data_IF_740279087931
#
_entry.id   IF_740279087931
#
_cell.length_a   1.000
_cell.length_b   1.000
_cell.length_c   1.000
_cell.angle_alpha   90.00
_cell.angle_beta   90.00
_cell.angle_gamma   90.00
#
_symmetry.space_group_name_H-M   'P 1'
#
loop_
_entity.id
_entity.type
_entity.pdbx_description
1 polymer ?
#
# COMPACT_ATOMS: atom_id res chain seq x y z
N UNK A 1 -47.48 24.90 65.45
CA UNK A 1 -47.15 25.88 64.93
C UNK A 1 -45.98 24.99 66.57
N UNK A 2 -44.53 24.88 65.86
CA UNK A 2 -43.43 25.66 65.53
C UNK A 2 -42.49 25.54 64.55
N UNK A 3 -41.41 26.60 63.95
CA UNK A 3 -41.00 26.74 62.46
C UNK A 3 -39.98 25.68 62.11
N UNK A 4 -39.57 25.66 60.89
CA UNK A 4 -38.99 24.75 60.12
C UNK A 4 -37.47 24.59 60.32
N UNK A 5 -36.83 23.54 60.07
CA UNK A 5 -35.43 23.61 60.61
C UNK A 5 -34.49 23.60 58.96
N UNK A 6 -34.14 24.69 58.69
CA UNK A 6 -33.49 24.55 57.41
C UNK A 6 -31.79 23.81 57.15
N UNK A 7 -31.98 22.90 57.34
CA UNK A 7 -30.36 22.07 56.75
C UNK A 7 -30.16 21.96 55.21
N UNK A 8 -29.42 22.52 55.07
CA UNK A 8 -29.16 22.39 53.36
C UNK A 8 -27.77 21.79 53.25
N UNK A 9 -27.68 20.92 53.19
CA UNK A 9 -26.76 19.95 52.46
C UNK A 9 -26.16 20.49 51.35
N UNK A 10 -24.60 20.67 51.61
CA UNK A 10 -24.37 20.77 50.31
C UNK A 10 -24.15 19.69 49.12
N UNK A 11 -25.20 20.04 48.06
CA UNK A 11 -24.77 19.09 46.91
C UNK A 11 -23.32 19.09 46.37
N UNK A 12 -22.79 17.86 46.72
CA UNK A 12 -21.51 17.78 46.02
C UNK A 12 -21.38 17.96 44.29
N UNK A 13 -20.87 18.62 44.05
CA UNK A 13 -20.65 19.06 42.00
C UNK A 13 -19.82 18.17 42.35
N UNK A 14 -20.22 16.61 41.17
CA UNK A 14 -19.58 15.57 40.45
C UNK A 14 -18.58 16.84 39.15
N UNK A 15 -17.31 16.24 39.58
CA UNK A 15 -16.48 16.71 38.24
C UNK A 15 -17.03 16.16 37.16
N UNK A 16 -17.35 16.98 35.98
CA UNK A 16 -17.61 15.83 34.76
C UNK A 16 -16.58 15.55 34.08
N UNK A 17 -16.43 14.29 33.64
CA UNK A 17 -15.53 12.88 33.01
C UNK A 17 -15.05 14.13 31.73
N UNK A 18 -14.23 13.70 30.93
CA UNK A 18 -13.23 14.51 30.31
C UNK A 18 -14.04 13.85 28.99
N UNK A 19 -14.42 14.69 27.94
CA UNK A 19 -14.41 14.66 26.69
C UNK A 19 -15.10 14.03 25.76
N UNK A 20 -16.85 15.03 26.18
CA UNK A 20 -18.15 14.19 24.80
C UNK A 20 -18.01 15.53 23.66
N UNK A 21 -17.45 16.63 24.11
CA UNK A 21 -17.99 17.88 23.31
C UNK A 21 -17.33 17.40 21.63
N UNK A 22 -17.75 18.26 20.87
CA UNK A 22 -17.09 18.00 19.80
C UNK A 22 -15.28 18.24 19.71
N UNK A 23 -14.83 17.66 18.25
CA UNK A 23 -13.62 18.06 18.83
C UNK A 23 -12.92 17.82 17.07
N UNK A 24 -11.87 18.69 17.27
CA UNK A 24 -11.36 19.04 15.34
C UNK A 24 -10.28 17.66 15.42
N UNK A 25 -10.32 16.96 15.77
CA UNK A 25 -9.30 15.99 15.85
C UNK A 25 -9.55 15.05 14.20
N UNK A 26 -10.74 14.79 13.99
CA UNK A 26 -10.49 14.61 13.02
C UNK A 26 -10.10 14.82 11.63
N UNK A 27 -10.70 16.39 11.66
CA UNK A 27 -10.22 17.08 10.37
C UNK A 27 -8.81 17.50 10.26
N UNK A 28 -7.93 17.76 11.52
CA UNK A 28 -6.37 17.77 11.49
C UNK A 28 -5.60 16.39 11.03
N UNK A 29 -6.42 14.86 11.52
CA UNK A 29 -5.76 13.96 11.10
C UNK A 29 -6.06 13.23 9.74
N UNK A 30 -7.31 13.94 9.20
CA UNK A 30 -7.47 13.97 7.85
C UNK A 30 -6.40 14.61 6.55
N UNK A 31 -6.29 16.44 7.41
CA UNK A 31 -5.58 17.35 6.22
C UNK A 31 -4.30 16.78 6.36
N UNK A 32 -3.92 15.95 7.44
CA UNK A 32 -2.51 15.73 7.36
C UNK A 32 -1.95 14.39 7.19
N UNK A 33 -3.46 13.53 6.61
CA UNK A 33 -2.72 12.03 6.11
C UNK A 33 -2.01 11.65 4.98
N UNK A 34 -1.88 13.07 4.00
CA UNK A 34 -0.65 12.51 2.46
C UNK A 34 0.81 12.32 3.41
N UNK A 35 1.13 13.42 4.45
CA UNK A 35 2.57 13.10 5.17
C UNK A 35 2.72 11.68 5.29
N UNK A 36 1.38 10.61 5.59
CA UNK A 36 2.31 9.46 6.20
C UNK A 36 2.33 8.65 4.15
N UNK A 37 1.62 8.93 3.35
CA UNK A 37 1.62 8.40 1.83
C UNK A 37 3.49 8.72 1.51
N UNK A 38 3.34 9.62 1.58
CA UNK A 38 4.86 10.75 1.32
C UNK A 38 6.43 10.13 2.24
N UNK A 39 5.95 9.77 3.81
CA UNK A 39 7.06 9.58 4.23
C UNK A 39 6.92 7.99 4.13
N UNK A 40 6.17 6.96 4.01
CA UNK A 40 6.39 5.88 3.23
C UNK A 40 7.14 5.44 2.25
N UNK A 41 7.14 6.42 1.14
CA UNK A 41 7.56 6.71 -0.32
C UNK A 41 9.20 7.16 0.10
N UNK A 42 9.49 7.94 0.90
CA UNK A 42 10.61 8.30 1.21
C UNK A 42 11.26 7.28 1.77
N UNK A 43 10.77 6.12 2.64
CA UNK A 43 11.02 5.35 3.47
C UNK A 43 11.98 4.35 2.62
N UNK A 44 10.84 4.18 1.31
CA UNK A 44 11.36 3.04 0.65
C UNK A 44 12.28 3.15 -0.11
N UNK A 45 11.73 4.39 -0.85
CA UNK A 45 13.51 5.20 -1.84
C UNK A 45 14.33 5.09 -1.11
N UNK A 46 14.91 4.99 0.24
CA UNK A 46 15.92 5.27 0.79
C UNK A 46 16.17 3.84 1.37
N UNK A 47 15.83 2.86 0.75
CA UNK A 47 15.60 1.27 1.45
C UNK A 47 15.80 1.48 2.78
N UNK A 48 14.98 1.86 3.76
CA UNK A 48 15.54 1.94 5.14
C UNK A 48 14.89 0.76 6.04
N UNK A 49 14.01 0.05 5.47
CA UNK A 49 13.33 -0.96 6.10
C UNK A 49 14.41 -2.17 6.00
N UNK A 50 15.15 -2.51 4.49
CA UNK A 50 15.53 -3.51 4.54
C UNK A 50 17.25 -2.69 5.16
N UNK A 51 17.92 -1.56 5.36
CA UNK A 51 18.87 -1.50 6.02
C UNK A 51 18.70 -1.57 7.64
N UNK A 52 17.60 -1.57 7.87
CA UNK A 52 16.60 -1.88 9.29
C UNK A 52 17.28 -3.73 9.60
N UNK A 53 16.60 -4.14 8.59
CA UNK A 53 16.35 -5.50 8.64
C UNK A 53 17.86 -6.31 8.39
N UNK A 54 19.03 -5.74 8.14
CA UNK A 54 19.96 -6.36 8.18
C UNK A 54 21.07 -5.69 9.90
N UNK A 55 19.91 -5.65 10.65
CA UNK A 55 20.61 -4.93 11.80
C UNK A 55 21.34 -3.54 12.16
N UNK A 56 21.37 -2.66 11.12
CA UNK A 56 21.30 -1.15 11.39
C UNK A 56 20.25 -0.87 12.27
N UNK A 57 20.19 -0.36 13.52
CA UNK A 57 19.79 0.00 14.61
C UNK A 57 19.41 1.26 14.65
N UNK A 58 20.81 2.25 14.75
CA UNK A 58 20.52 3.71 15.83
C UNK A 58 20.38 4.19 14.38
N UNK A 59 20.04 5.61 14.41
CA UNK A 59 19.90 6.68 13.81
C UNK A 59 21.39 6.64 12.51
N UNK A 60 22.31 6.80 13.50
CA UNK A 60 23.54 7.15 12.46
C UNK A 60 24.01 5.89 11.77
N UNK A 61 23.92 4.68 12.15
CA UNK A 61 24.13 3.61 11.25
C UNK A 61 22.68 3.26 10.03
N UNK A 62 21.58 3.76 10.50
CA UNK A 62 20.62 3.56 9.49
C UNK A 62 21.12 4.58 8.68
N UNK A 63 21.28 6.02 8.90
CA UNK A 63 21.35 7.18 7.87
C UNK A 63 22.56 6.76 7.16
N UNK A 64 24.09 6.07 7.71
CA UNK A 64 25.26 5.60 7.00
C UNK A 64 24.80 4.80 5.85
N UNK A 65 23.74 3.43 6.02
CA UNK A 65 23.13 2.63 5.10
C UNK A 65 21.96 3.34 4.05
N UNK A 66 21.89 4.33 4.16
CA UNK A 66 20.68 5.06 3.49
C UNK A 66 21.63 6.23 2.48
N UNK A 67 22.52 6.42 3.08
CA UNK A 67 23.20 7.73 2.03
C UNK A 67 22.52 9.02 2.46
N UNK A 68 21.97 9.24 3.68
CA UNK A 68 21.36 10.36 4.63
C UNK A 68 21.46 10.98 5.74
N UNK A 69 21.31 12.02 6.07
CA UNK A 69 21.40 12.90 7.22
C UNK A 69 20.98 12.04 8.55
N UNK A 70 21.72 11.74 9.41
CA UNK A 70 21.34 11.05 10.69
C UNK A 70 20.13 12.21 11.72
N UNK A 71 19.76 13.49 11.77
CA UNK A 71 18.89 13.90 12.02
C UNK A 71 17.97 13.60 11.06
N UNK A 72 17.58 13.59 9.26
CA UNK A 72 16.77 13.44 8.89
C UNK A 72 16.16 11.80 9.12
N UNK A 73 17.41 11.18 8.95
CA UNK A 73 16.48 9.18 9.18
C UNK A 73 16.09 9.14 10.77
N UNK A 74 16.88 10.14 11.68
CA UNK A 74 15.97 10.08 13.60
C UNK A 74 14.46 10.58 13.24
N UNK A 75 14.39 11.28 12.36
CA UNK A 75 13.04 12.21 11.99
C UNK A 75 12.01 11.60 11.63
N UNK A 76 12.43 10.82 10.37
CA UNK A 76 11.77 10.06 9.55
C UNK A 76 11.22 8.79 10.32
N UNK A 77 12.39 8.03 11.04
CA UNK A 77 11.95 6.89 11.83
C UNK A 77 11.02 7.04 12.99
N UNK A 78 11.43 8.59 13.60
CA UNK A 78 10.61 8.68 14.76
C UNK A 78 9.18 8.70 14.49
N UNK A 79 8.83 9.50 12.81
CA UNK A 79 7.81 9.38 12.18
C UNK A 79 7.01 7.98 11.99
N UNK A 80 7.98 7.47 11.83
CA UNK A 80 7.89 5.73 11.20
C UNK A 80 7.02 4.96 12.37
N UNK A 81 7.49 5.17 13.32
CA UNK A 81 7.75 4.95 14.82
C UNK A 81 6.05 5.02 15.29
N UNK A 82 6.02 6.43 15.35
CA UNK A 82 4.27 6.72 15.69
C UNK A 82 2.68 6.24 14.53
N UNK A 83 3.40 6.17 13.38
CA UNK A 83 2.55 5.56 12.40
C UNK A 83 2.94 4.08 12.17
N UNK A 84 3.38 3.20 13.81
CA UNK A 84 3.01 1.90 13.53
C UNK A 84 3.75 0.90 12.29
N UNK A 85 4.62 1.64 11.55
CA UNK A 85 5.62 1.11 10.04
C UNK A 85 7.09 0.50 11.06
N UNK A 86 7.48 1.68 12.38
CA UNK A 86 8.71 0.90 13.40
C UNK A 86 8.49 0.37 14.51
N UNK A 87 8.79 0.12 15.28
CA UNK A 87 9.30 0.16 16.47
C UNK A 87 10.63 1.07 17.15
N UNK A 88 10.72 1.45 18.56
CA UNK A 88 11.93 2.17 18.97
C UNK A 88 11.91 1.54 20.30
N UNK A 89 13.00 0.87 20.81
CA UNK A 89 13.31 0.92 21.85
C UNK A 89 14.58 1.83 21.98
N UNK A 90 14.47 2.42 23.09
CA UNK A 90 16.06 3.70 23.58
C UNK A 90 15.81 4.59 22.47
N UNK A 91 17.13 4.19 21.79
CA UNK A 91 17.65 5.11 20.83
C UNK A 91 17.67 3.63 19.25
N UNK A 92 17.12 2.70 19.55
CA UNK A 92 17.46 1.85 18.90
C UNK A 92 15.68 1.48 18.01
N UNK A 93 15.86 1.02 16.45
CA UNK A 93 14.87 1.38 15.71
C UNK A 93 15.03 -0.26 15.28
N UNK A 94 13.74 -0.58 15.27
CA UNK A 94 13.25 -1.97 14.29
C UNK A 94 12.11 -2.03 13.75
N UNK A 95 12.11 -3.53 13.16
CA UNK A 95 10.81 -3.41 12.01
C UNK A 95 9.85 -4.36 12.91
N UNK A 96 8.42 -3.45 12.39
CA UNK A 96 7.44 -4.28 12.65
C UNK A 96 7.43 -5.73 12.22
N UNK A 97 6.69 -6.89 12.70
CA UNK A 97 6.37 -7.91 11.79
C UNK A 97 5.96 -7.85 10.31
N UNK A 98 5.45 -6.78 10.52
CA UNK A 98 4.35 -6.32 8.97
C UNK A 98 5.67 -5.59 8.49
N UNK A 99 6.01 -4.99 8.90
CA UNK A 99 7.20 -4.00 8.08
C UNK A 99 8.21 -4.81 7.26
N UNK A 100 8.73 -6.04 8.49
CA UNK A 100 9.85 -7.00 7.76
C UNK A 100 9.51 -7.87 6.81
N UNK A 101 7.59 -8.38 6.87
CA UNK A 101 7.70 -8.93 5.25
C UNK A 101 7.47 -8.05 4.47
N UNK A 102 6.84 -7.38 4.23
CA UNK A 102 6.05 -6.51 3.43
C UNK A 102 6.89 -5.27 3.21
N UNK A 103 8.05 -5.01 3.74
CA UNK A 103 8.50 -3.46 3.26
C UNK A 103 10.16 -3.82 2.88
N UNK A 104 11.00 -4.94 3.91
CA UNK A 104 11.85 -5.51 3.34
C UNK A 104 11.81 -5.72 1.99
N UNK A 105 13.19 -5.29 0.85
CA UNK A 105 13.44 -5.83 -0.01
C UNK A 105 13.53 -7.10 -0.12
N UNK A 106 14.51 -7.94 0.34
CA UNK A 106 15.00 -8.97 0.93
C UNK A 106 13.85 -10.79 0.91
N UNK A 107 12.51 -10.10 1.21
CA UNK A 107 11.42 -10.69 1.73
C UNK A 107 11.11 -11.28 -0.21
N UNK A 108 10.75 -12.31 0.04
CA UNK A 108 9.53 -12.65 -1.28
C UNK A 108 8.28 -11.58 -1.21
N UNK A 109 7.58 -11.55 0.09
CA UNK A 109 6.85 -10.44 0.27
C UNK A 109 6.63 -8.97 -0.47
N UNK A 110 7.99 -8.52 -1.08
CA UNK A 110 7.92 -7.19 -0.68
C UNK A 110 6.88 -6.84 -1.49
N UNK A 111 6.14 -5.38 -0.47
CA UNK A 111 5.55 -4.87 -1.73
C UNK A 111 5.52 -3.29 -1.84
N UNK A 112 6.59 -2.93 -1.77
CA UNK A 112 7.39 -1.32 -2.24
C UNK A 112 7.33 -0.91 -3.21
N UNK A 113 7.64 -2.14 -4.36
CA UNK A 113 7.10 -1.63 -5.63
C UNK A 113 6.05 -0.65 -6.11
N UNK A 114 4.68 -1.62 -5.54
CA UNK A 114 3.48 -1.00 -5.01
C UNK A 114 3.44 0.60 -5.50
N UNK A 115 4.17 1.43 -4.54
CA UNK A 115 4.27 2.28 -4.30
C UNK A 115 4.62 3.63 -6.17
N UNK A 116 5.27 2.66 -6.61
CA UNK A 116 5.43 3.59 -8.06
C UNK A 116 4.33 3.46 -9.12
N UNK A 117 3.20 2.87 -8.87
CA UNK A 117 1.81 2.83 -9.32
C UNK A 117 0.87 3.56 -8.51
N UNK A 118 1.21 3.30 -7.45
CA UNK A 118 0.04 4.26 -6.38
C UNK A 118 -0.11 5.49 -6.33
N UNK A 119 1.43 5.91 -6.28
CA UNK A 119 1.99 7.38 -5.82
C UNK A 119 2.53 8.16 -7.24
N UNK A 120 2.45 7.60 -8.86
CA UNK A 120 2.42 8.31 -9.94
C UNK A 120 2.41 9.44 -9.81
N UNK A 121 3.12 10.76 -10.57
CA UNK A 121 2.44 12.10 -10.50
C UNK A 121 1.28 12.03 -11.10
N UNK A 122 0.59 11.76 -11.96
CA UNK A 122 -0.66 11.68 -12.97
C UNK A 122 -1.48 11.13 -11.43
N UNK A 123 -1.73 10.32 -10.95
CA UNK A 123 -2.77 10.02 -9.73
C UNK A 123 -2.49 11.14 -8.83
N UNK A 124 -1.45 11.50 -8.10
CA UNK A 124 -1.22 12.32 -7.49
C UNK A 124 -1.87 13.53 -7.88
N UNK A 125 -1.77 14.05 -9.04
CA UNK A 125 -2.47 15.18 -9.93
C UNK A 125 -3.71 15.11 -9.64
N UNK A 126 -4.47 14.33 -10.17
CA UNK A 126 -5.79 13.91 -9.50
C UNK A 126 -6.77 14.20 -8.63
N UNK A 127 -5.97 13.80 -7.04
CA UNK A 127 -6.30 14.29 -5.79
C UNK A 127 -6.13 15.45 -5.90
N UNK A 128 -5.22 16.05 -6.58
CA UNK A 128 -4.95 17.85 -6.55
C UNK A 128 -6.05 19.07 -6.98
N UNK A 129 -7.08 17.81 -8.43
CA UNK A 129 -7.95 18.54 -9.26
C UNK A 129 -9.12 17.90 -8.86
N UNK A 130 -9.15 17.25 -7.34
CA UNK A 130 -10.60 16.42 -7.13
C UNK A 130 -11.68 17.35 -7.30
N UNK A 131 -11.62 18.66 -7.09
CA UNK A 131 -12.96 19.51 -6.90
C UNK A 131 -13.63 19.92 -8.25
N UNK A 132 -12.32 19.78 -9.13
CA UNK A 132 -12.64 19.67 -10.93
C UNK A 132 -13.43 18.29 -11.01
N UNK A 133 -12.98 17.59 -10.59
CA UNK A 133 -13.45 16.01 -10.90
C UNK A 133 -14.60 15.69 -10.44
N UNK A 134 -14.96 16.23 -8.99
CA UNK A 134 -16.22 16.08 -8.28
C UNK A 134 -17.08 17.05 -9.14
N UNK A 135 -17.05 18.10 -9.47
CA UNK A 135 -18.05 18.62 -10.67
C UNK A 135 -18.64 18.29 -11.99
N UNK A 136 -17.44 18.29 -12.70
CA UNK A 136 -17.60 17.87 -14.10
C UNK A 136 -18.36 16.20 -13.73
N UNK A 137 -18.29 15.12 -12.78
CA UNK A 137 -18.40 13.91 -12.23
C UNK A 137 -17.67 12.94 -13.22
N UNK A 138 -16.71 12.78 -13.30
CA UNK A 138 -15.47 12.11 -14.15
C UNK A 138 -14.09 12.55 -14.07
N UNK A 139 -13.48 12.37 -14.58
CA UNK A 139 -11.62 12.43 -14.45
C UNK A 139 -11.15 13.89 -14.98
N UNK A 140 -10.83 14.58 -13.97
CA UNK A 140 -10.39 16.13 -14.55
C UNK A 140 -9.15 16.33 -15.65
N UNK A 141 -8.37 14.94 -15.12
CA UNK A 141 -6.73 14.76 -15.93
C UNK A 141 -7.04 14.45 -17.21
N UNK A 142 -6.63 14.77 -18.26
CA UNK A 142 -6.89 14.67 -19.56
C UNK A 142 -5.77 13.58 -20.35
N UNK A 143 -4.70 13.65 -19.93
CA UNK A 143 -3.64 12.16 -20.00
C UNK A 143 -4.02 11.07 -19.02
N UNK A 144 -5.82 10.28 -18.97
CA UNK A 144 -5.94 9.51 -18.17
C UNK A 144 -5.86 8.02 -18.40
N UNK A 145 -5.82 7.46 -17.53
CA UNK A 145 -5.59 5.84 -17.65
C UNK A 145 -6.78 4.73 -19.05
N UNK A 146 -7.60 5.39 -19.33
CA UNK A 146 -8.89 5.13 -20.31
C UNK A 146 -8.13 5.39 -21.70
N UNK A 147 -7.32 5.84 -22.14
CA UNK A 147 -6.20 6.67 -23.51
C UNK A 147 -5.72 5.26 -23.86
N UNK A 148 -5.53 4.45 -25.26
CA UNK A 148 -4.78 3.66 -26.06
C UNK A 148 -3.82 3.69 -24.99
N UNK A 149 -3.30 2.46 -24.97
CA UNK A 149 -1.54 1.81 -24.95
C UNK A 149 -1.09 2.63 -23.20
N UNK A 150 -2.22 3.75 -22.63
CA UNK A 150 -1.08 4.51 -21.87
C UNK A 150 -0.87 4.03 -20.41
N UNK A 151 0.77 4.37 -20.74
CA UNK A 151 1.76 3.39 -20.41
C UNK A 151 1.58 3.27 -18.69
N UNK A 152 0.75 4.07 -18.02
CA UNK A 152 0.33 3.70 -16.74
C UNK A 152 0.03 2.06 -16.55
N UNK A 153 -0.38 1.54 -17.47
CA UNK A 153 -1.17 0.02 -17.46
C UNK A 153 0.54 -1.04 -17.31
N UNK A 154 1.61 -0.67 -18.00
CA UNK A 154 2.59 -1.34 -18.09
C UNK A 154 3.32 -1.18 -16.59
N UNK A 155 3.42 0.33 -16.08
CA UNK A 155 4.03 0.16 -14.95
C UNK A 155 2.96 -0.51 -13.69
N UNK A 156 1.67 -0.37 -13.82
CA UNK A 156 0.63 -1.14 -13.05
C UNK A 156 1.18 -2.61 -13.15
N UNK A 157 0.98 -3.08 -14.25
CA UNK A 157 1.29 -4.47 -14.36
C UNK A 157 3.17 -5.14 -13.76
N UNK A 158 4.12 -3.74 -13.78
CA UNK A 158 5.24 -4.45 -13.24
C UNK A 158 5.46 -4.51 -11.85
N UNK A 159 4.55 -3.26 -11.39
CA UNK A 159 4.57 -2.77 -10.05
C UNK A 159 3.35 -3.69 -9.13
N UNK A 160 2.56 -3.75 -9.28
CA UNK A 160 1.28 -4.38 -8.84
C UNK A 160 1.72 -5.95 -8.35
N UNK A 161 1.97 -6.73 -9.81
CA UNK A 161 2.45 -8.38 -8.96
C UNK A 161 2.90 -8.33 -8.15
N UNK A 162 3.38 -8.20 -7.13
CA UNK A 162 3.95 -9.14 -6.05
C UNK A 162 2.63 -9.21 -5.17
N UNK A 163 1.77 -8.01 -5.48
CA UNK A 163 0.28 -8.14 -4.46
C UNK A 163 -0.66 -9.28 -4.96
N UNK A 164 -0.42 -9.61 -6.53
CA UNK A 164 -1.39 -10.71 -6.98
C UNK A 164 -0.90 -12.12 -6.99
N UNK A 165 0.28 -12.55 -6.71
CA UNK A 165 0.76 -13.39 -6.97
C UNK A 165 -0.27 -14.73 -5.83
N UNK A 166 -0.68 -14.62 -4.64
CA UNK A 166 -1.08 -14.95 -3.73
C UNK A 166 -2.44 -15.18 -4.12
N UNK A 167 -3.50 -14.23 -4.37
CA UNK A 167 -4.54 -13.84 -5.13
C UNK A 167 -5.03 -15.10 -6.20
N UNK A 168 -3.69 -14.89 -6.99
CA UNK A 168 -3.54 -15.73 -8.67
C UNK A 168 -3.67 -17.36 -8.40
N UNK A 169 -3.02 -17.85 -7.25
CA UNK A 169 -2.21 -19.32 -7.01
C UNK A 169 -3.84 -19.21 -6.05
N UNK A 170 -4.67 -19.36 -5.03
CA UNK A 170 -5.80 -19.38 -4.92
C UNK A 170 -7.50 -19.38 -5.47
N UNK A 171 -7.16 -18.39 -6.46
CA UNK A 171 -8.14 -18.29 -8.21
C UNK A 171 -8.02 -20.01 -8.79
N UNK A 172 -6.69 -20.24 -9.00
CA UNK A 172 -6.24 -21.77 -9.66
C UNK A 172 -7.30 -22.86 -9.31
N UNK A 173 -6.51 -22.52 -7.81
CA UNK A 173 -7.28 -23.63 -7.02
C UNK A 173 -8.89 -23.54 -6.40
N UNK A 174 -9.13 -22.71 -6.32
CA UNK A 174 -10.32 -22.35 -5.64
C UNK A 174 -11.34 -22.78 -7.50
N UNK A 175 -10.88 -22.87 -9.02
CA UNK A 175 -11.38 -23.14 -10.36
C UNK A 175 -11.22 -24.83 -10.23
N UNK A 176 -10.16 -25.34 -9.48
CA UNK A 176 -9.60 -26.68 -9.20
C UNK A 176 -8.99 -27.20 -10.75
N UNK A 177 -7.82 -26.19 -11.20
CA UNK A 177 -7.56 -26.22 -12.40
C UNK A 177 -6.62 -27.27 -12.62
N UNK A 178 -6.07 -28.09 -11.99
CA UNK A 178 -5.32 -29.26 -11.30
C UNK A 178 -6.29 -30.36 -12.28
N UNK A 179 -7.59 -30.40 -11.65
CA UNK A 179 -8.04 -31.32 -12.07
C UNK A 179 -9.20 -30.97 -13.50
N UNK A 180 -8.86 -29.65 -13.83
CA UNK A 180 -9.25 -29.39 -14.95
C UNK A 180 -9.30 -29.95 -16.34
N UNK A 181 -10.58 -29.95 -17.03
CA UNK A 181 -10.44 -30.17 -18.71
C UNK A 181 -9.41 -29.37 -19.25
N UNK A 182 -9.09 -29.77 -20.39
CA UNK A 182 -8.11 -28.66 -21.59
C UNK A 182 -9.08 -27.43 -21.58
N UNK A 183 -8.78 -26.70 -20.57
CA UNK A 183 -9.80 -25.59 -20.69
C UNK A 183 -9.64 -24.35 -21.78
N UNK A 184 -10.42 -23.88 -22.79
CA UNK A 184 -10.01 -22.38 -23.09
C UNK A 184 -10.33 -21.26 -22.39
N UNK A 185 -9.25 -20.22 -21.61
CA UNK A 185 -9.51 -19.52 -21.04
C UNK A 185 -9.43 -18.01 -21.63
N UNK A 186 -10.84 -17.26 -21.89
CA UNK A 186 -10.37 -15.88 -22.14
C UNK A 186 -10.02 -14.99 -21.59
N UNK A 187 -9.13 -14.20 -21.40
CA UNK A 187 -8.45 -13.08 -20.08
C UNK A 187 -8.34 -11.69 -21.27
N UNK A 188 -9.29 -10.87 -20.57
CA UNK A 188 -9.37 -9.44 -20.76
C UNK A 188 -9.13 -8.67 -19.64
N UNK A 189 -7.84 -7.65 -19.69
CA UNK A 189 -7.34 -6.52 -19.15
C UNK A 189 -5.84 -7.29 -18.58
N UNK A 190 -5.15 -8.80 -18.85
CA UNK A 190 -4.14 -9.32 -18.71
C UNK A 190 -2.96 -8.66 -17.71
N UNK A 191 -3.05 -7.47 -17.90
CA UNK A 191 -2.14 -6.81 -17.13
C UNK A 191 -0.41 -7.33 -16.96
N UNK A 192 -0.60 -7.80 -15.48
CA UNK A 192 0.71 -8.42 -15.18
C UNK A 192 0.67 -10.12 -15.93
N UNK A 193 -0.40 -10.34 -16.18
CA UNK A 193 -0.25 -12.40 -16.71
C UNK A 193 -0.48 -13.19 -15.27
N UNK A 194 -0.18 -12.88 -13.96
CA UNK A 194 -0.22 -13.64 -12.91
C UNK A 194 -1.41 -14.74 -12.84
N UNK A 195 -2.72 -14.04 -13.41
CA UNK A 195 -3.64 -15.32 -13.02
C UNK A 195 -3.68 -16.25 -14.34
N UNK A 196 -3.00 -16.22 -15.23
CA UNK A 196 -3.19 -16.57 -16.46
C UNK A 196 -1.48 -17.82 -16.19
N UNK A 197 -0.93 -17.60 -16.04
CA UNK A 197 0.15 -18.07 -15.91
C UNK A 197 0.25 -19.22 -14.49
N UNK A 198 -0.50 -18.46 -13.40
CA UNK A 198 -1.22 -19.67 -11.99
C UNK A 198 -2.01 -20.29 -13.28
N UNK A 199 -2.96 -20.64 -13.62
CA UNK A 199 -3.90 -21.17 -14.04
C UNK A 199 -2.95 -22.18 -15.22
N UNK A 200 -2.50 -21.56 -15.94
CA UNK A 200 -1.68 -22.63 -16.83
C UNK A 200 -0.64 -23.68 -16.07
N UNK A 201 -0.25 -23.20 -15.18
CA UNK A 201 0.94 -24.34 -13.80
C UNK A 201 -0.07 -25.11 -13.59
N UNK A 202 -1.06 -24.71 -12.73
CA UNK A 202 -1.75 -25.85 -12.45
C UNK A 202 -2.82 -26.39 -13.48
N UNK A 203 -2.93 -26.24 -14.55
CA UNK A 203 -4.08 -27.45 -15.37
C UNK A 203 -3.10 -26.91 -17.16
N UNK A 204 -1.74 -27.76 -17.21
CA UNK A 204 -0.87 -27.61 -18.42
C UNK A 204 -2.04 -27.96 -19.82
N UNK A 205 -2.99 -28.03 -20.17
CA UNK A 205 -3.66 -28.30 -20.89
C UNK A 205 -4.58 -27.74 -20.98
N UNK A 206 -4.52 -26.21 -20.50
CA UNK A 206 -5.88 -25.08 -20.68
C UNK A 206 -4.59 -23.95 -21.67
N UNK A 207 -5.24 -23.46 -22.32
CA UNK A 207 -4.92 -22.69 -23.55
C UNK A 207 -5.68 -21.52 -23.15
N UNK A 208 -4.99 -20.54 -23.05
CA UNK A 208 -5.20 -19.08 -22.80
C UNK A 208 -5.06 -18.44 -23.67
N UNK A 209 -6.30 -17.45 -24.42
CA UNK A 209 -6.27 -15.98 -24.94
C UNK A 209 -6.19 -15.10 -24.13
N UNK A 210 -5.32 -14.34 -24.29
CA UNK A 210 -5.04 -12.97 -23.47
C UNK A 210 -5.60 -12.13 -24.48
N UNK A 211 -6.17 -10.86 -23.63
CA UNK A 211 -6.36 -9.57 -24.75
C UNK A 211 -5.99 -8.50 -23.73
N UNK A 212 -5.36 -7.52 -24.13
CA UNK A 212 -4.80 -5.99 -23.31
C UNK A 212 -4.41 -5.48 -24.76
N UNK A 213 -3.69 -4.67 -23.96
CA UNK A 213 -2.60 -3.77 -25.15
C UNK A 213 -1.31 -3.75 -25.23
N UNK A 214 -1.32 -3.66 -26.71
CA UNK A 214 0.41 -4.24 -26.99
C UNK A 214 1.48 -4.12 -26.58
N UNK A 215 1.97 -2.88 -25.54
CA UNK A 215 2.68 -2.59 -24.86
C UNK A 215 2.27 -3.87 -23.40
N UNK A 216 0.93 -3.95 -22.53
CA UNK A 216 0.86 -4.57 -21.87
C UNK A 216 1.35 -5.86 -21.89
N UNK A 217 0.45 -6.68 -23.23
CA UNK A 217 0.71 -8.07 -23.48
C UNK A 217 2.52 -8.63 -24.03
N UNK A 218 3.41 -7.89 -24.24
CA UNK A 218 4.38 -7.97 -24.16
C UNK A 218 5.23 -8.15 -22.44
N UNK A 219 4.77 -7.59 -21.58
CA UNK A 219 5.17 -7.46 -20.15
C UNK A 219 4.74 -9.40 -20.39
N UNK A 220 3.15 -9.45 -20.45
CA UNK A 220 3.01 -10.41 -19.66
C UNK A 220 3.14 -11.61 -20.35
N UNK A 221 3.80 -11.56 -21.50
CA UNK A 221 4.71 -12.31 -22.20
C UNK A 221 6.31 -12.77 -22.07
N UNK A 222 6.31 -11.82 -21.52
CA UNK A 222 8.07 -12.20 -20.70
C UNK A 222 7.96 -12.59 -19.15
N UNK A 223 6.46 -12.46 -18.76
CA UNK A 223 5.97 -13.15 -17.73
C UNK A 223 5.87 -14.59 -17.61
N UNK A 224 5.73 -14.87 -18.45
CA UNK A 224 4.40 -16.46 -19.36
C UNK A 224 6.06 -17.33 -19.61
N UNK A 225 6.71 -16.55 -20.29
CA UNK A 225 8.40 -17.15 -20.26
C UNK A 225 9.20 -17.43 -19.24
N UNK A 226 9.12 -16.19 -18.14
CA UNK A 226 9.76 -16.54 -17.23
C UNK A 226 9.03 -17.62 -15.87
N UNK A 227 7.89 -18.08 -15.80
CA UNK A 227 7.11 -18.92 -15.49
C UNK A 227 6.82 -20.55 -16.03
N UNK A 228 7.81 -20.39 -17.04
CA UNK A 228 7.74 -21.67 -18.07
C UNK A 228 6.88 -21.70 -18.74
N UNK A 229 5.39 -20.96 -18.35
CA UNK A 229 4.48 -20.91 -20.22
C UNK A 229 4.93 -20.41 -21.22
N UNK A 230 4.57 -21.08 -22.42
CA UNK A 230 4.51 -21.11 -23.93
C UNK A 230 3.40 -20.67 -24.24
#
# INVERSE_FOLDING_TARGET
MPAANTNVTPSSTAIPAPGTGPSPQLFFETANAFQRSQALKAAVELELFTVIGEGKQSSEEIAAGCNASARGTRILCDFLVINGLLRKQANRYSLTRDSAVFLNKKSPAYLGSALRFLLTPEKVEGYNILVEAVRKGGTAIEHHAMLPENPIWVEFAQSMAPLMTMPAEMLATMLKAEQGKPWKVLSLAVGHGLYETSLARHNSNAEIWAVDWPNVLELARTNAVNAGIG
#
